data_IF_982687260628
#
_entry.id   IF_982687260628
#
_cell.length_a   1.000
_cell.length_b   1.000
_cell.length_c   1.000
_cell.angle_alpha   90.00
_cell.angle_beta   90.00
_cell.angle_gamma   90.00
#
_symmetry.space_group_name_H-M   'P 1'
#
loop_
_entity.id
_entity.type
_entity.pdbx_description
1 polymer ?
#
# COMPACT_ATOMS: atom_id res chain seq x y z
N UNK A 1 -54.19 25.89 -23.10
CA UNK A 1 -53.95 25.76 -21.71
C UNK A 1 -53.44 24.53 -21.65
N UNK A 2 -52.15 24.58 -21.46
CA UNK A 2 -51.17 23.02 -21.40
C UNK A 2 -51.75 22.61 -20.36
N UNK A 3 -52.36 21.06 -20.21
CA UNK A 3 -52.31 20.06 -19.22
C UNK A 3 -51.37 19.94 -18.47
N UNK A 4 -51.75 20.22 -16.36
CA UNK A 4 -50.94 20.06 -15.89
C UNK A 4 -49.88 18.62 -16.01
N UNK A 5 -51.02 17.78 -15.94
CA UNK A 5 -49.83 16.59 -16.45
C UNK A 5 -49.20 16.72 -17.42
N UNK A 6 -48.71 16.97 -18.17
CA UNK A 6 -47.68 16.98 -19.40
C UNK A 6 -46.58 18.01 -18.49
N UNK A 7 -46.57 18.89 -17.68
CA UNK A 7 -45.49 20.09 -16.98
C UNK A 7 -44.98 18.63 -16.09
N UNK A 8 -45.80 17.76 -15.37
CA UNK A 8 -45.79 17.12 -14.05
C UNK A 8 -44.82 15.90 -14.54
N UNK A 9 -45.28 15.32 -15.91
CA UNK A 9 -44.59 13.95 -16.52
C UNK A 9 -43.18 14.37 -16.48
N UNK A 10 -43.04 15.41 -17.41
CA UNK A 10 -41.57 16.08 -17.87
C UNK A 10 -40.61 16.63 -16.69
N UNK A 11 -41.24 17.21 -15.61
CA UNK A 11 -40.53 17.07 -14.44
C UNK A 11 -39.86 16.13 -13.45
N UNK A 12 -41.26 14.79 -13.43
CA UNK A 12 -41.22 13.87 -13.12
C UNK A 12 -39.82 12.76 -13.59
N UNK A 13 -39.77 13.11 -15.22
CA UNK A 13 -38.90 12.21 -15.96
C UNK A 13 -37.34 13.00 -15.65
N UNK A 14 -37.37 14.55 -15.30
CA UNK A 14 -36.50 14.68 -15.19
C UNK A 14 -35.81 14.61 -13.70
N UNK A 15 -36.28 14.34 -12.95
CA UNK A 15 -36.34 14.05 -11.69
C UNK A 15 -35.42 12.52 -11.52
N UNK A 16 -36.08 11.45 -12.28
CA UNK A 16 -35.73 10.40 -12.52
C UNK A 16 -34.63 10.43 -13.53
N UNK A 17 -34.21 10.95 -14.32
CA UNK A 17 -33.19 11.17 -15.13
C UNK A 17 -31.60 11.61 -13.73
N UNK A 18 -32.24 12.26 -13.10
CA UNK A 18 -31.09 12.90 -12.01
C UNK A 18 -30.83 11.90 -11.15
N UNK A 19 -31.84 11.07 -10.17
CA UNK A 19 -31.54 10.22 -9.90
C UNK A 19 -30.79 9.13 -10.34
N UNK A 20 -30.64 8.33 -11.82
CA UNK A 20 -30.16 7.28 -12.27
C UNK A 20 -29.01 8.19 -12.40
N UNK A 21 -28.61 8.91 -12.67
CA UNK A 21 -27.27 10.04 -13.27
C UNK A 21 -26.52 9.78 -11.45
N UNK A 22 -27.24 10.62 -10.74
CA UNK A 22 -26.36 10.21 -9.49
C UNK A 22 -26.54 8.64 -8.98
N UNK A 23 -27.24 7.74 -9.30
CA UNK A 23 -26.86 6.23 -8.51
C UNK A 23 -25.74 5.61 -9.40
N UNK A 24 -25.28 6.44 -10.80
CA UNK A 24 -24.10 6.22 -11.95
C UNK A 24 -23.07 6.60 -11.24
N UNK A 25 -23.40 7.60 -11.25
CA UNK A 25 -21.41 8.37 -10.63
C UNK A 25 -21.17 8.07 -9.19
N UNK A 26 -22.39 7.27 -8.18
CA UNK A 26 -22.05 6.72 -6.63
C UNK A 26 -21.44 5.54 -7.20
N UNK A 27 -22.06 5.24 -8.46
CA UNK A 27 -21.74 3.32 -8.36
C UNK A 27 -20.07 3.21 -9.13
N UNK A 28 -19.70 4.09 -9.98
CA UNK A 28 -18.70 4.47 -10.70
C UNK A 28 -17.23 4.74 -9.02
N UNK A 29 -17.85 5.40 -7.97
CA UNK A 29 -17.26 5.64 -7.24
C UNK A 29 -16.77 4.87 -6.49
N UNK A 30 -17.79 4.26 -6.31
CA UNK A 30 -17.55 2.88 -5.07
C UNK A 30 -16.83 1.47 -6.03
N UNK A 31 -17.07 1.27 -7.19
CA UNK A 31 -15.62 0.31 -8.03
C UNK A 31 -14.76 1.27 -8.18
N UNK A 32 -14.10 2.43 -8.05
CA UNK A 32 -13.14 3.11 -8.02
C UNK A 32 -12.45 2.89 -6.64
N UNK A 33 -12.96 3.06 -5.69
CA UNK A 33 -12.82 2.87 -4.63
C UNK A 33 -12.23 1.65 -4.21
N UNK A 34 -12.85 0.62 -4.31
CA UNK A 34 -12.90 -1.13 -4.41
C UNK A 34 -11.68 -1.20 -5.07
N UNK A 35 -11.26 -0.45 -6.02
CA UNK A 35 -9.95 -0.91 -6.90
C UNK A 35 -8.83 -0.61 -6.51
N UNK A 36 -8.88 0.86 -5.66
CA UNK A 36 -8.06 0.86 -5.03
C UNK A 36 -7.76 0.42 -3.64
N UNK A 37 -8.21 -0.67 -3.14
CA UNK A 37 -8.69 -1.18 -1.86
C UNK A 37 -7.70 -2.39 -2.33
N UNK A 38 -8.18 -3.03 -3.17
CA UNK A 38 -7.71 -4.11 -4.22
C UNK A 38 -5.99 -4.01 -4.19
N UNK A 39 -5.60 -2.57 -5.04
CA UNK A 39 -4.66 -2.24 -5.04
C UNK A 39 -3.53 -2.16 -3.93
N UNK A 40 -3.75 -1.49 -2.65
CA UNK A 40 -3.31 -1.62 -1.81
C UNK A 40 -3.15 -2.44 -1.11
N UNK A 41 -4.36 -3.08 -0.79
CA UNK A 41 -3.89 -4.49 -0.39
C UNK A 41 -3.21 -5.65 -0.63
N UNK A 42 -3.04 -5.95 -2.00
CA UNK A 42 -1.92 -6.67 -3.31
C UNK A 42 -0.45 -5.67 -2.69
N UNK A 43 -0.70 -4.11 -2.61
CA UNK A 43 1.02 -4.22 -2.02
C UNK A 43 1.23 -3.80 -1.06
N UNK A 44 0.56 -4.34 -0.03
CA UNK A 44 0.44 -4.83 1.45
C UNK A 44 1.16 -6.37 1.75
N UNK A 45 0.30 -6.89 0.70
CA UNK A 45 0.92 -8.54 0.62
C UNK A 45 2.57 -8.67 -0.16
N UNK A 46 2.84 -7.75 -1.16
CA UNK A 46 3.94 -7.78 -1.59
C UNK A 46 4.76 -7.24 -0.68
N UNK A 47 4.75 -6.09 -0.11
CA UNK A 47 5.68 -5.89 0.97
C UNK A 47 6.11 -6.77 2.34
N UNK A 48 4.81 -7.37 2.90
CA UNK A 48 5.12 -8.28 3.88
C UNK A 48 5.72 -9.68 3.10
N UNK A 49 5.73 -9.77 2.05
CA UNK A 49 6.44 -11.17 1.01
C UNK A 49 8.40 -10.35 1.38
N UNK A 50 8.28 -8.87 0.91
CA UNK A 50 9.36 -8.38 0.40
C UNK A 50 10.37 -8.37 1.95
N UNK A 51 9.61 -8.00 2.73
CA UNK A 51 10.26 -8.00 4.06
C UNK A 51 10.64 -8.89 5.13
N UNK A 52 10.14 -10.23 4.70
CA UNK A 52 10.41 -11.38 5.07
C UNK A 52 11.79 -12.00 4.49
N UNK A 53 11.85 -11.45 2.81
CA UNK A 53 13.06 -11.81 1.98
C UNK A 53 14.24 -10.74 2.70
N UNK A 54 14.15 -9.11 3.30
CA UNK A 54 14.84 -8.96 3.48
C UNK A 54 15.61 -8.62 4.70
N UNK A 55 14.73 -9.33 5.51
CA UNK A 55 14.92 -9.97 7.30
C UNK A 55 15.69 -10.76 7.43
N UNK A 56 15.46 -12.22 6.45
CA UNK A 56 16.74 -13.12 6.26
C UNK A 56 17.52 -13.05 5.78
N UNK A 57 17.81 -12.01 4.29
CA UNK A 57 19.27 -11.34 3.95
C UNK A 57 19.92 -10.47 5.23
N UNK A 58 19.07 -9.52 5.84
CA UNK A 58 20.08 -8.73 6.91
C UNK A 58 20.72 -10.13 8.33
N UNK A 59 19.51 -11.08 8.62
CA UNK A 59 20.25 -11.80 9.71
C UNK A 59 21.76 -12.83 8.63
N UNK A 60 21.63 -12.95 7.70
CA UNK A 60 23.03 -13.57 6.85
C UNK A 60 24.19 -12.64 6.60
N UNK A 61 23.65 -11.41 6.31
CA UNK A 61 24.97 -10.28 6.36
C UNK A 61 25.46 -10.29 7.33
N UNK A 62 24.21 -10.13 9.10
CA UNK A 62 25.00 -9.88 10.15
C UNK A 62 26.13 -11.23 10.62
N UNK A 63 25.76 -12.06 10.01
CA UNK A 63 26.58 -13.62 10.12
C UNK A 63 27.55 -13.18 9.88
N UNK A 64 27.95 -12.56 8.77
CA UNK A 64 28.58 -12.88 7.92
C UNK A 64 29.41 -11.49 8.16
N UNK A 65 29.41 -10.83 8.75
CA UNK A 65 29.89 -9.12 9.42
C UNK A 65 30.54 -10.11 10.45
N UNK A 66 30.14 -10.53 11.25
CA UNK A 66 30.43 -11.37 13.04
C UNK A 66 31.31 -11.99 12.46
N UNK A 67 31.59 -13.09 11.47
CA UNK A 67 32.49 -13.66 10.63
C UNK A 67 33.45 -13.61 9.97
N UNK A 68 33.61 -12.44 9.09
CA UNK A 68 35.01 -11.48 8.75
C UNK A 68 35.45 -10.90 10.24
N UNK A 69 34.84 -10.37 11.20
CA UNK A 69 35.71 -9.57 12.55
C UNK A 69 36.27 -10.80 12.97
N UNK A 70 35.89 -11.63 13.14
CA UNK A 70 36.84 -12.70 14.37
C UNK A 70 38.27 -13.22 13.27
N UNK A 71 37.48 -13.36 11.45
CA UNK A 71 38.77 -13.56 10.87
C UNK A 71 39.83 -12.52 10.28
N UNK A 72 39.29 -11.41 10.73
CA UNK A 72 40.30 -10.37 10.64
C UNK A 72 41.19 -10.20 11.86
N UNK A 73 40.62 -10.64 13.44
CA UNK A 73 41.32 -10.46 14.53
C UNK A 73 42.35 -11.28 14.05
N UNK A 74 42.24 -12.63 13.29
CA UNK A 74 43.60 -13.58 13.25
C UNK A 74 44.34 -13.28 11.91
N UNK A 75 44.01 -12.17 10.97
CA UNK A 75 44.80 -11.55 9.95
C UNK A 75 44.27 -12.40 9.13
N UNK A 76 43.25 -13.29 8.98
CA UNK A 76 42.71 -14.28 7.55
C UNK A 76 41.59 -13.02 6.86
N UNK A 77 41.34 -12.21 7.10
CA UNK A 77 40.27 -11.10 6.68
C UNK A 77 41.01 -9.83 6.37
N UNK A 78 41.18 -9.25 5.66
CA UNK A 78 41.54 -7.59 5.07
C UNK A 78 40.49 -6.75 5.77
N UNK A 79 40.69 -5.22 6.12
CA UNK A 79 39.50 -4.51 6.67
C UNK A 79 38.64 -4.12 5.68
N UNK A 80 39.41 -3.66 4.36
CA UNK A 80 38.32 -3.51 3.40
C UNK A 80 37.36 -4.60 3.02
N UNK A 81 37.85 -5.82 3.46
CA UNK A 81 36.87 -7.26 3.72
C UNK A 81 35.63 -7.16 4.60
N UNK A 82 35.90 -6.35 5.51
CA UNK A 82 35.18 -6.47 6.76
C UNK A 82 34.41 -4.84 6.46
N UNK A 83 34.66 -3.64 5.66
CA UNK A 83 34.35 -3.03 5.97
C UNK A 83 32.87 -2.89 4.73
N UNK A 84 33.47 -3.70 3.55
CA UNK A 84 32.51 -3.99 2.76
C UNK A 84 31.16 -5.00 3.20
N UNK A 85 31.44 -6.00 4.08
CA UNK A 85 30.42 -6.48 4.40
C UNK A 85 29.50 -5.88 5.23
N UNK A 86 30.54 -4.63 6.60
CA UNK A 86 29.38 -3.55 6.89
C UNK A 86 28.85 -2.92 6.32
N UNK A 87 28.95 -2.61 4.98
CA UNK A 87 28.26 -1.31 4.15
C UNK A 87 27.31 -2.33 3.69
N UNK A 88 27.46 -3.78 3.12
CA UNK A 88 26.16 -4.85 2.97
C UNK A 88 24.99 -5.32 3.88
N UNK A 89 25.44 -5.10 5.29
CA UNK A 89 24.85 -5.07 6.41
C UNK A 89 23.60 -3.61 6.81
N UNK A 90 24.52 -2.70 7.13
CA UNK A 90 24.11 -1.20 6.41
C UNK A 90 22.67 -1.32 5.58
N UNK A 91 23.01 -1.65 4.14
CA UNK A 91 21.89 -1.64 3.29
C UNK A 91 20.79 -2.49 3.48
N UNK A 92 21.21 -4.30 4.03
CA UNK A 92 20.46 -4.69 4.28
C UNK A 92 19.32 -4.39 5.61
N UNK A 93 19.89 -3.76 6.43
CA UNK A 93 19.19 -2.97 7.68
C UNK A 93 18.19 -1.80 6.68
N UNK A 94 18.87 -1.06 6.10
CA UNK A 94 18.23 -0.15 5.23
C UNK A 94 16.90 -0.75 4.82
N UNK A 95 16.88 -1.37 4.07
CA UNK A 95 15.86 -2.15 2.91
C UNK A 95 14.78 -2.78 3.89
N UNK A 96 15.12 -3.29 5.37
CA UNK A 96 14.19 -3.62 6.12
C UNK A 96 13.51 -2.31 6.71
N UNK A 97 13.87 -1.66 7.07
CA UNK A 97 13.36 -0.50 7.45
C UNK A 97 12.33 0.76 6.63
N UNK A 98 12.76 0.77 5.19
CA UNK A 98 12.06 1.01 4.05
C UNK A 98 10.85 0.05 3.92
N UNK A 99 11.12 -0.91 4.11
CA UNK A 99 10.00 -1.90 3.66
C UNK A 99 8.85 -1.83 4.61
N UNK A 100 9.43 -1.76 5.88
CA UNK A 100 8.44 -1.79 7.25
C UNK A 100 7.49 0.09 6.92
N UNK A 101 8.20 0.61 6.69
CA UNK A 101 7.69 1.99 6.61
C UNK A 101 6.95 1.65 5.22
N UNK A 102 7.36 1.32 4.12
CA UNK A 102 6.09 1.09 3.14
C UNK A 102 4.45 0.40 2.96
N UNK A 103 5.18 -0.48 4.28
CA UNK A 103 3.86 -1.50 4.65
C UNK A 103 2.78 -0.60 5.93
N UNK A 104 3.45 0.17 6.52
CA UNK A 104 2.84 1.11 7.47
C UNK A 104 1.59 1.92 6.73
N UNK A 105 2.77 2.64 5.70
CA UNK A 105 1.77 3.54 4.92
C UNK A 105 0.75 2.91 3.75
N UNK A 106 1.10 1.85 3.42
CA UNK A 106 0.37 0.90 2.98
C UNK A 106 -1.29 0.41 3.59
N UNK A 107 -0.95 0.07 5.16
CA UNK A 107 -2.34 0.38 6.05
C UNK A 107 -2.75 1.20 6.08
N UNK A 108 -2.12 2.49 6.44
CA UNK A 108 -3.00 3.60 6.64
C UNK A 108 -3.47 3.85 5.50
N UNK A 109 -3.23 4.03 4.55
CA UNK A 109 -4.01 3.68 3.09
C UNK A 109 -5.82 3.14 3.16
N UNK A 110 -5.25 1.74 3.43
CA UNK A 110 -6.11 0.68 3.52
C UNK A 110 -7.46 1.70 4.58
N UNK A 111 -6.80 2.18 5.73
CA UNK A 111 -8.05 2.13 6.66
C UNK A 111 -8.70 3.90 6.49
N UNK A 112 -7.81 4.32 5.38
CA UNK A 112 -8.53 5.77 4.76
C UNK A 112 -9.47 5.61 3.54
N UNK A 113 -9.10 4.95 2.70
CA UNK A 113 -10.09 4.06 1.96
C UNK A 113 -11.44 3.76 2.45
N UNK A 114 -11.47 3.10 3.44
CA UNK A 114 -12.28 2.29 4.09
C UNK A 114 -13.62 2.88 4.55
N UNK A 115 -12.45 4.15 5.35
CA UNK A 115 -13.65 5.48 5.74
C UNK A 115 -14.44 6.38 4.88
N UNK A 116 -13.16 6.61 3.92
CA UNK A 116 -14.09 6.99 2.33
C UNK A 116 -15.34 6.11 2.62
N UNK A 117 -15.31 4.63 2.29
CA UNK A 117 -16.35 3.78 1.47
C UNK A 117 -17.38 3.85 2.25
N UNK A 118 -16.96 3.43 3.78
CA UNK A 118 -18.50 3.83 4.55
C UNK A 118 -19.27 5.17 4.44
N UNK A 119 -18.26 6.46 4.29
CA UNK A 119 -18.89 7.48 4.48
C UNK A 119 -20.06 6.99 2.72
N UNK A 120 -19.71 6.96 2.00
CA UNK A 120 -20.17 6.97 0.65
C UNK A 120 -21.27 6.18 0.64
N UNK A 121 -21.64 5.20 1.61
CA UNK A 121 -22.24 4.20 1.97
C UNK A 121 -23.87 4.52 2.85
N UNK A 122 -23.38 5.61 3.83
CA UNK A 122 -23.62 5.93 4.89
C UNK A 122 -23.64 5.79 5.90
N UNK A 123 -22.74 5.28 6.44
CA UNK A 123 -22.81 3.88 7.02
C UNK A 123 -21.67 4.87 8.49
#
# INVERSE_FOLDING_TARGET
>A
MLPNGMVDRHANRAAQEMVLASRHSRDHLLQELRARVEGQWFELLGSAASLKSYNDYAASAEQMVAAYREQFKIGRRTLLEVLNAENELFTARSNVESTRQDMALASWRLVALQGRMRAELGL
#
